data_IF_077881157378
#
_entry.id   IF_077881157378
#
_cell.length_a   1.000
_cell.length_b   1.000
_cell.length_c   1.000
_cell.angle_alpha   90.00
_cell.angle_beta   90.00
_cell.angle_gamma   90.00
#
_symmetry.space_group_name_H-M   'P 1'
#
loop_
_entity.id
_entity.type
_entity.pdbx_description
1 polymer ?
#
# COMPACT_ATOMS: atom_id res chain seq x y z
N UNK A 1 -5.90 24.33 21.28
CA UNK A 1 -5.17 23.00 20.60
C UNK A 1 -4.77 23.12 19.17
N UNK A 2 -3.24 23.35 19.00
CA UNK A 2 -3.12 22.94 17.67
C UNK A 2 -3.65 21.35 17.06
N UNK A 3 -4.74 21.79 16.03
CA UNK A 3 -4.82 19.95 15.36
C UNK A 3 -3.72 18.93 15.13
N UNK A 4 -3.53 17.99 15.56
CA UNK A 4 -2.54 16.99 15.08
C UNK A 4 -2.67 16.87 13.59
N UNK A 5 -1.58 17.02 12.93
CA UNK A 5 -1.77 17.04 11.23
C UNK A 5 -1.75 15.30 11.16
N UNK A 6 -2.98 15.51 11.06
CA UNK A 6 -3.08 13.78 10.18
C UNK A 6 -2.67 13.78 8.53
N UNK A 7 -1.72 13.32 8.57
CA UNK A 7 -1.21 13.06 7.26
C UNK A 7 -2.30 13.06 6.21
N UNK A 8 -2.34 14.30 5.54
CA UNK A 8 -3.27 13.88 4.39
C UNK A 8 -2.65 12.50 3.38
N UNK A 9 -3.56 11.39 3.30
CA UNK A 9 -3.03 10.31 2.44
C UNK A 9 -3.27 10.73 1.20
N UNK A 10 -2.13 10.82 1.01
CA UNK A 10 -1.72 11.02 -0.71
C UNK A 10 -1.63 9.61 -1.42
N UNK A 11 -2.74 9.42 -1.79
CA UNK A 11 -3.14 8.08 -2.78
C UNK A 11 -1.67 8.28 -3.82
N UNK A 12 -1.31 6.98 -4.19
CA UNK A 12 -0.49 6.88 -5.14
C UNK A 12 -1.08 7.04 -6.25
N UNK A 13 -0.74 8.12 -7.01
CA UNK A 13 -1.30 8.14 -8.16
C UNK A 13 -0.87 7.37 -9.71
N UNK A 14 -1.79 6.65 -9.91
CA UNK A 14 -1.53 5.60 -10.93
C UNK A 14 -1.43 6.75 -11.88
N UNK A 15 -0.08 6.75 -13.41
CA UNK A 15 -0.13 7.34 -14.38
C UNK A 15 -0.58 6.01 -15.60
N UNK A 16 -1.43 6.65 -16.65
CA UNK A 16 -1.48 6.27 -18.13
C UNK A 16 -0.48 5.74 -18.36
N UNK A 17 0.57 5.78 -17.92
CA UNK A 17 2.21 5.52 -18.34
C UNK A 17 2.79 4.18 -17.52
N UNK A 18 2.01 4.20 -16.18
CA UNK A 18 2.55 3.17 -15.56
C UNK A 18 1.68 1.95 -16.19
N UNK A 19 0.17 1.82 -16.35
CA UNK A 19 -0.82 1.36 -16.59
C UNK A 19 -0.11 0.82 -18.27
N UNK A 20 0.26 1.76 -18.65
CA UNK A 20 1.01 1.01 -20.06
C UNK A 20 2.09 -0.02 -20.18
N UNK A 21 3.03 0.35 -18.96
CA UNK A 21 4.43 -0.20 -18.88
C UNK A 21 3.97 -1.60 -18.04
N UNK A 22 3.14 -1.25 -16.91
CA UNK A 22 2.27 -2.61 -16.56
C UNK A 22 1.77 -4.16 -17.89
N UNK A 23 1.07 -2.94 -18.81
CA UNK A 23 0.43 -4.11 -20.19
C UNK A 23 1.74 -4.58 -20.90
N UNK A 24 2.45 -3.94 -20.84
CA UNK A 24 3.60 -4.15 -21.89
C UNK A 24 4.59 -5.39 -21.02
N UNK A 25 4.89 -5.10 -19.93
CA UNK A 25 4.73 -6.15 -19.19
C UNK A 25 4.33 -7.31 -19.22
N UNK A 26 3.13 -7.71 -19.02
CA UNK A 26 2.52 -8.69 -19.33
C UNK A 26 2.29 -9.19 -20.91
N UNK A 27 3.04 -8.77 -21.64
CA UNK A 27 2.89 -8.96 -23.33
C UNK A 27 1.75 -8.43 -23.75
N UNK A 28 1.15 -7.54 -23.56
CA UNK A 28 0.13 -6.51 -23.95
C UNK A 28 -1.26 -7.35 -23.46
N UNK A 29 -1.29 -8.05 -22.53
CA UNK A 29 -2.45 -8.43 -22.28
C UNK A 29 -2.95 -7.53 -21.01
N UNK A 30 -4.17 -6.65 -20.98
CA UNK A 30 -4.47 -6.03 -20.35
C UNK A 30 -5.31 -6.97 -18.61
N UNK A 31 -6.00 -8.14 -19.01
CA UNK A 31 -6.18 -8.77 -17.94
C UNK A 31 -5.40 -9.46 -16.93
N UNK A 32 -4.26 -9.85 -18.01
CA UNK A 32 -2.90 -9.82 -17.16
C UNK A 32 -2.26 -9.48 -16.28
N UNK A 33 -2.20 -7.96 -16.67
CA UNK A 33 -1.99 -7.06 -16.26
C UNK A 33 -2.53 -6.39 -14.78
N UNK A 34 -4.15 -6.39 -14.75
CA UNK A 34 -4.91 -5.91 -14.16
C UNK A 34 -5.18 -7.14 -12.96
N UNK A 35 -4.88 -8.62 -13.36
CA UNK A 35 -4.62 -10.17 -11.77
C UNK A 35 -3.71 -9.60 -11.50
N UNK A 36 -2.09 -9.20 -12.32
CA UNK A 36 -1.15 -9.02 -11.42
C UNK A 36 -0.43 -7.90 -9.98
N UNK A 37 -1.63 -6.47 -10.86
CA UNK A 37 -1.68 -5.43 -9.67
C UNK A 37 -2.96 -5.95 -8.61
N UNK A 38 -4.12 -6.70 -8.61
CA UNK A 38 -4.75 -7.01 -7.43
C UNK A 38 -4.01 -7.65 -6.65
N UNK A 39 -3.43 -8.74 -7.62
CA UNK A 39 -2.26 -9.78 -6.26
C UNK A 39 -1.09 -8.78 -5.25
N UNK A 40 -0.25 -8.04 -6.22
CA UNK A 40 0.52 -7.34 -5.45
C UNK A 40 -0.12 -6.19 -4.52
N UNK A 41 -1.38 -5.55 -4.72
CA UNK A 41 -1.92 -4.39 -3.88
C UNK A 41 -2.88 -5.49 -2.47
N UNK A 42 -3.20 -6.79 -2.97
CA UNK A 42 -3.27 -7.64 -1.72
C UNK A 42 -2.74 -7.79 -0.65
N UNK A 43 -1.00 -8.26 -1.18
CA UNK A 43 0.14 -8.50 -0.66
C UNK A 43 0.38 -7.13 0.36
N UNK A 44 0.44 -6.37 -0.31
CA UNK A 44 0.74 -5.10 0.27
C UNK A 44 -0.21 -4.66 1.11
N UNK A 45 -1.65 -4.90 1.71
CA UNK A 45 -2.01 -4.75 2.18
C UNK A 45 -2.00 -5.62 3.56
N UNK A 46 -1.61 -6.84 2.97
CA UNK A 46 -1.35 -7.97 4.13
C UNK A 46 0.26 -7.35 4.74
N UNK A 47 0.59 -6.63 4.37
CA UNK A 47 2.06 -6.55 4.39
C UNK A 47 2.20 -4.84 5.78
N UNK A 48 1.16 -4.24 4.93
CA UNK A 48 0.46 -3.05 6.12
C UNK A 48 0.17 -3.46 7.50
N UNK A 49 -1.03 -4.57 6.87
CA UNK A 49 -1.93 -5.02 8.56
C UNK A 49 -0.85 -5.30 9.70
N UNK A 50 0.19 -6.82 8.83
CA UNK A 50 1.12 -6.60 9.72
C UNK A 50 2.34 -5.71 10.44
N UNK A 51 2.77 -4.27 9.81
CA UNK A 51 3.33 -3.83 10.02
C UNK A 51 2.94 -2.84 11.45
N UNK A 52 1.77 -2.21 10.93
CA UNK A 52 0.95 -1.57 12.09
C UNK A 52 0.63 -2.43 13.50
N UNK A 53 0.77 -3.88 13.28
CA UNK A 53 0.16 -4.36 14.47
C UNK A 53 1.58 -5.08 15.47
N UNK A 54 2.81 -4.91 14.89
CA UNK A 54 4.35 -5.13 15.56
C UNK A 54 4.33 -3.49 15.98
N UNK A 55 4.04 -2.36 15.26
CA UNK A 55 3.88 -0.75 15.87
C UNK A 55 3.49 -0.92 17.09
N UNK A 56 2.09 -1.34 16.90
CA UNK A 56 1.25 -1.15 18.42
C UNK A 56 1.77 -1.70 19.44
N UNK A 57 1.66 -3.38 19.01
CA UNK A 57 2.16 -4.13 20.19
C UNK A 57 3.87 -3.59 20.82
N UNK A 58 5.04 -3.10 20.38
CA UNK A 58 5.82 -2.18 20.93
C UNK A 58 5.47 -0.96 21.60
N UNK A 59 4.75 -0.39 21.25
CA UNK A 59 4.36 1.01 22.25
C UNK A 59 3.74 0.60 23.37
N UNK A 60 3.07 -0.36 23.50
CA UNK A 60 2.26 -0.78 24.27
C UNK A 60 2.82 -1.17 25.53
N UNK A 61 4.49 -1.55 25.15
CA UNK A 61 5.55 -2.01 26.30
C UNK A 61 5.60 -1.11 26.87
N UNK A 62 6.33 -0.06 26.14
CA UNK A 62 7.19 1.05 26.54
C UNK A 62 6.20 2.08 27.79
N UNK A 63 5.02 1.63 27.39
CA UNK A 63 4.23 2.58 28.09
C UNK A 63 3.46 1.86 29.44
N UNK A 64 3.83 0.75 29.61
CA UNK A 64 3.56 -0.05 30.73
C UNK A 64 4.94 -0.15 31.74
N UNK A 65 5.69 0.81 31.90
CA UNK A 65 7.53 0.86 32.70
C UNK A 65 7.35 2.36 32.84
#
# INVERSE_FOLDING_TARGET
MPSEHSPAGREPIVTDEDLDAAIALCGGDPRLALRAMFIAYTMLQEQAQNAVSAGYVRRRRERTH
#
